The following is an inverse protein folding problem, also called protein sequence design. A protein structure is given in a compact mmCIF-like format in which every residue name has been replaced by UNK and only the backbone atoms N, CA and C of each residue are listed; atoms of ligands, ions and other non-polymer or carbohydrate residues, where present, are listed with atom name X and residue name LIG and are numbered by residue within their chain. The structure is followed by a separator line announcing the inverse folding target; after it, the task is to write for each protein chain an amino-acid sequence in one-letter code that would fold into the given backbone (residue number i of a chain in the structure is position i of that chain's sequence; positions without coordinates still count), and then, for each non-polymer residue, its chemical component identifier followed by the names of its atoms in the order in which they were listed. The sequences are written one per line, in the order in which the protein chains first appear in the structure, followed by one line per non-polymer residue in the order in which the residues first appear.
data_IF_655170145491
#
_entry.id   IF_655170145491
#
_cell.length_a   1.000
_cell.length_b   1.000
_cell.length_c   1.000
_cell.angle_alpha   90.00
_cell.angle_beta   90.00
_cell.angle_gamma   90.00
#
_symmetry.space_group_name_H-M   'P 1'
#
loop_
_entity.id
_entity.type
_entity.pdbx_description
1 polymer ?
#
# COMPACT_ATOMS: atom_id res chain seq x y z
N UNK A 1 4.99 18.78 -13.74
CA UNK A 1 5.29 17.58 -13.45
C UNK A 1 5.46 17.16 -11.88
N UNK A 2 4.97 17.41 -11.21
CA UNK A 2 5.27 16.97 -10.00
C UNK A 2 4.46 15.72 -9.28
N UNK A 3 5.57 14.81 -9.24
CA UNK A 3 5.01 12.97 -8.76
C UNK A 3 5.14 13.51 -6.89
N UNK A 4 3.76 13.63 -5.71
CA UNK A 4 3.72 13.20 -4.54
C UNK A 4 3.19 11.87 -4.01
N UNK A 5 3.04 10.91 -4.86
CA UNK A 5 2.49 9.92 -4.22
C UNK A 5 3.69 9.03 -3.25
N UNK A 6 3.86 8.81 -1.94
CA UNK A 6 4.95 9.18 -0.81
C UNK A 6 5.73 8.32 -1.21
N UNK A 7 6.81 9.09 -2.21
CA UNK A 7 8.31 8.41 -2.47
C UNK A 7 9.11 9.64 -1.21
N UNK A 8 9.41 8.93 -0.14
CA UNK A 8 10.61 9.70 0.52
C UNK A 8 12.07 9.54 -0.64
N UNK A 9 11.92 10.65 -1.34
CA UNK A 9 13.39 10.80 -1.80
C UNK A 9 14.18 11.27 -1.49
N UNK A 10 15.55 11.13 -1.30
CA UNK A 10 16.66 10.93 -1.16
C UNK A 10 16.67 13.00 -1.70
N UNK A 11 16.75 13.82 -0.31
CA UNK A 11 18.19 14.93 -0.55
C UNK A 11 17.88 15.57 0.77
N UNK A 12 16.78 15.72 1.72
CA UNK A 12 16.94 16.30 2.72
C UNK A 12 16.99 15.55 4.04
N UNK A 13 16.94 14.25 4.08
CA UNK A 13 16.99 13.75 5.38
C UNK A 13 18.20 12.62 5.58
N UNK A 14 19.46 13.42 5.69
CA UNK A 14 20.74 13.45 6.01
C UNK A 14 20.72 12.93 7.91
N UNK A 15 19.28 13.46 8.29
CA UNK A 15 19.02 13.38 10.13
C UNK A 15 17.61 13.60 10.61
N UNK A 16 17.69 12.30 11.53
CA UNK A 16 16.58 11.63 11.91
C UNK A 16 15.79 10.42 11.67
N UNK A 17 15.95 9.15 12.17
CA UNK A 17 14.89 8.51 12.19
C UNK A 17 14.37 7.26 11.07
N UNK A 18 15.24 6.54 10.57
CA UNK A 18 14.98 5.15 9.88
C UNK A 18 13.53 4.45 9.78
N UNK A 19 13.18 4.35 8.39
CA UNK A 19 12.54 3.48 8.27
C UNK A 19 12.87 3.77 6.74
N UNK A 20 14.02 2.33 6.69
CA UNK A 20 14.54 1.83 5.19
C UNK A 20 13.64 1.89 4.24
N UNK A 21 13.13 2.12 3.53
CA UNK A 21 12.41 1.86 2.30
C UNK A 21 13.23 1.43 1.55
N UNK A 22 13.21 -0.04 1.00
CA UNK A 22 14.25 -1.51 1.30
C UNK A 22 15.39 -0.65 -0.25
N UNK A 23 16.32 0.05 -0.36
CA UNK A 23 16.95 0.03 -1.52
C UNK A 23 17.38 -0.69 -2.64
N UNK A 24 16.95 -2.27 -2.10
CA UNK A 24 17.16 -2.97 -3.12
C UNK A 24 15.98 -3.18 -3.75
N UNK A 25 14.73 -2.78 -3.55
CA UNK A 25 14.09 -2.83 -4.25
C UNK A 25 13.19 -1.64 -5.22
N UNK A 26 13.70 -0.52 -4.71
CA UNK A 26 13.09 0.95 -5.22
C UNK A 26 13.69 0.80 -6.45
N UNK A 27 14.64 0.90 -6.84
CA UNK A 27 14.98 0.87 -8.38
C UNK A 27 14.44 0.18 -9.03
N UNK A 28 14.21 -1.14 -8.72
CA UNK A 28 13.25 -1.87 -9.87
C UNK A 28 11.89 -1.54 -9.66
N UNK A 29 11.19 -1.15 -8.91
CA UNK A 29 9.44 -0.82 -8.90
C UNK A 29 10.09 0.61 -9.47
N UNK A 30 10.72 1.44 -9.69
CA UNK A 30 10.59 3.00 -10.58
C UNK A 30 11.18 2.15 -11.94
N UNK A 31 12.09 1.28 -12.59
CA UNK A 31 12.06 0.92 -13.48
C UNK A 31 11.48 0.02 -14.15
N UNK A 32 10.43 -0.73 -13.42
CA UNK A 32 8.98 -1.36 -13.80
C UNK A 32 7.98 -0.52 -14.24
N UNK A 33 7.83 0.52 -13.47
CA UNK A 33 6.33 1.85 -13.58
C UNK A 33 7.28 2.48 -14.92
N UNK A 34 8.87 2.80 -14.73
CA UNK A 34 8.80 3.80 -16.56
C UNK A 34 8.95 2.77 -17.17
N UNK A 35 9.22 2.13 -17.49
CA UNK A 35 9.16 0.40 -18.92
C UNK A 35 7.82 0.75 -19.19
N UNK A 36 6.78 0.21 -18.38
CA UNK A 36 5.09 0.27 -18.61
C UNK A 36 4.88 1.37 -19.24
N UNK A 37 4.92 2.94 -18.66
CA UNK A 37 4.72 4.22 -19.06
C UNK A 37 5.58 4.81 -20.41
N UNK A 38 6.86 4.08 -20.67
CA UNK A 38 7.32 4.34 -22.21
C UNK A 38 6.79 4.03 -23.29
N UNK A 39 6.15 2.70 -22.83
CA UNK A 39 5.23 1.46 -23.50
C UNK A 39 4.21 1.71 -24.04
N UNK A 40 3.51 3.04 -23.47
CA UNK A 40 1.95 3.42 -23.16
C UNK A 40 1.50 1.93 -22.51
N UNK A 41 2.11 1.36 -21.46
CA UNK A 41 1.06 0.22 -21.01
C UNK A 41 0.67 0.76 -19.70
N UNK A 42 0.82 1.62 -19.03
CA UNK A 42 0.97 2.68 -17.58
C UNK A 42 -0.82 2.62 -17.44
N UNK A 43 -1.33 2.74 -18.34
CA UNK A 43 -2.70 3.55 -18.21
C UNK A 43 -3.67 2.74 -17.97
N UNK A 44 -3.51 1.54 -18.57
CA UNK A 44 -3.96 0.04 -18.65
C UNK A 44 -3.46 -0.96 -17.73
N UNK A 45 -2.41 -0.65 -17.36
CA UNK A 45 -2.19 -1.82 -15.88
C UNK A 45 -1.78 -1.14 -14.67
N UNK A 46 -2.68 -1.69 -13.73
CA UNK A 46 -2.55 -1.41 -12.47
C UNK A 46 -1.52 -1.92 -11.63
N UNK A 47 -0.39 -1.47 -10.80
CA UNK A 47 0.86 -1.68 -10.17
C UNK A 47 0.44 -2.00 -8.92
N UNK A 48 0.73 -2.70 -8.34
CA UNK A 48 0.57 -2.63 -6.79
C UNK A 48 1.62 -2.93 -6.05
N UNK A 49 2.19 -2.60 -5.10
CA UNK A 49 2.77 -3.31 -3.92
C UNK A 49 2.78 -3.14 -2.39
N UNK A 50 2.63 -4.20 -1.82
CA UNK A 50 2.09 -3.91 -0.18
C UNK A 50 3.42 -5.11 0.28
N UNK A 51 3.45 -4.95 1.36
CA UNK A 51 3.67 -6.09 2.36
C UNK A 51 2.86 -6.45 3.04
N UNK A 52 2.56 -7.97 3.53
CA UNK A 52 1.32 -8.34 4.42
C UNK A 52 1.28 -7.39 5.73
N UNK A 53 1.76 -7.47 6.41
CA UNK A 53 2.23 -6.49 7.20
C UNK A 53 2.54 -5.51 7.68
N UNK A 54 2.89 -4.38 8.62
CA UNK A 54 3.64 -3.94 9.14
C UNK A 54 4.88 -4.49 10.15
N UNK A 55 5.83 -3.64 10.44
CA UNK A 55 6.75 -3.63 11.57
C UNK A 55 6.72 -3.13 12.71
N UNK A 56 7.15 -3.56 13.61
CA UNK A 56 6.89 -2.76 14.87
C UNK A 56 8.54 -2.13 14.90
N UNK A 57 8.55 -1.18 15.83
CA UNK A 57 9.53 0.41 16.27
C UNK A 57 10.33 -0.58 17.41
N UNK A 58 9.80 -1.63 18.55
CA UNK A 58 10.38 -2.26 19.29
C UNK A 58 10.91 -3.76 19.08
N UNK A 59 11.99 -4.21 19.76
CA UNK A 59 12.04 -5.83 19.69
C UNK A 59 11.33 -6.29 20.90
N UNK A 60 10.53 -7.37 20.58
CA UNK A 60 10.53 -8.66 21.87
C UNK A 60 11.98 -8.79 22.43
N UNK A 61 12.82 -8.68 23.32
CA UNK A 61 13.71 -8.83 23.68
C UNK A 61 15.12 -7.57 24.00
N UNK A 62 16.60 -7.95 23.89
CA UNK A 62 17.86 -6.72 23.92
C UNK A 62 17.58 -6.21 22.26
N UNK A 63 17.27 -5.09 22.25
CA UNK A 63 17.98 -4.22 21.23
C UNK A 63 19.67 -4.68 20.82
N UNK A 64 20.21 -5.22 19.87
CA UNK A 64 21.17 -4.97 19.53
C UNK A 64 21.60 -4.71 18.11
N UNK A 65 23.05 -4.26 17.59
CA UNK A 65 22.84 -3.50 16.04
C UNK A 65 22.75 -4.60 15.17
N UNK A 66 22.49 -5.67 15.06
CA UNK A 66 22.16 -6.79 14.43
C UNK A 66 20.54 -7.05 14.76
N UNK A 67 20.03 -6.64 15.28
CA UNK A 67 18.17 -7.14 15.99
C UNK A 67 17.62 -6.26 16.49
N UNK A 68 17.33 -5.28 15.79
CA UNK A 68 16.87 -3.88 16.23
C UNK A 68 15.21 -3.79 15.89
N UNK A 69 14.06 -4.95 16.19
CA UNK A 69 12.60 -5.11 15.97
C UNK A 69 12.25 -4.84 14.44
N UNK A 70 11.59 -6.70 14.02
CA UNK A 70 10.97 -6.63 12.96
C UNK A 70 9.75 -7.63 13.51
N UNK A 71 9.30 -7.63 14.33
CA UNK A 71 8.35 -8.33 14.72
C UNK A 71 7.35 -8.04 14.01
N UNK A 72 6.00 -8.84 13.92
CA UNK A 72 4.43 -8.60 13.03
C UNK A 72 3.78 -7.01 13.35
N UNK A 73 3.74 -6.08 12.67
CA UNK A 73 2.55 -5.40 13.31
C UNK A 73 1.43 -5.17 12.38
N UNK A 74 0.34 -6.05 12.66
CA UNK A 74 -0.86 -5.64 11.94
C UNK A 74 -1.58 -4.72 11.33
N UNK A 75 -1.39 -3.44 12.41
CA UNK A 75 -2.33 -2.25 12.80
C UNK A 75 -2.08 -1.13 11.98
N UNK A 76 -1.05 -1.36 11.52
CA UNK A 76 -0.69 -0.24 10.09
C UNK A 76 0.58 -0.93 9.53
N UNK A 77 0.56 -0.66 8.13
CA UNK A 77 2.07 -0.97 7.47
C UNK A 77 1.47 -0.07 5.89
N UNK A 78 2.31 0.01 4.91
CA UNK A 78 2.20 0.97 3.97
C UNK A 78 1.81 -0.56 2.54
N UNK A 79 1.53 0.59 1.73
CA UNK A 79 1.35 -0.22 0.61
C UNK A 79 1.28 0.98 -0.36
N UNK A 80 1.31 0.73 -2.19
CA UNK A 80 1.36 1.82 -3.17
C UNK A 80 1.08 1.12 -4.29
N UNK A 81 0.29 2.32 -5.14
CA UNK A 81 -0.08 1.33 -6.30
C UNK A 81 -0.23 2.58 -7.53
N UNK A 82 -0.02 2.37 -8.85
CA UNK A 82 0.62 3.09 -9.53
C UNK A 82 -0.59 2.65 -11.07
N UNK A 83 -0.43 3.56 -12.23
CA UNK A 83 -0.99 2.78 -13.40
C UNK A 83 -2.91 2.91 -13.15
N UNK A 84 -3.66 2.16 -14.55
CA UNK A 84 -5.15 1.84 -14.45
C UNK A 84 -5.92 3.04 -13.91
N UNK A 85 -5.70 3.97 -13.62
CA UNK A 85 -6.53 4.96 -13.02
C UNK A 85 -6.45 5.80 -11.47
N UNK A 86 -5.86 4.73 -11.29
CA UNK A 86 -4.90 5.64 -9.71
C UNK A 86 -4.33 6.96 -9.89
N UNK A 87 -4.82 7.68 -8.54
CA UNK A 87 -4.55 9.04 -8.74
C UNK A 87 -2.95 8.93 -8.11
N UNK A 88 -2.21 9.98 -9.05
CA UNK A 88 -0.83 10.42 -9.16
C UNK A 88 -0.91 10.83 -8.30
N UNK A 89 0.49 11.09 -7.35
CA UNK A 89 1.18 12.15 -6.70
C UNK A 89 0.37 12.46 -5.53
N UNK A 90 -0.27 11.28 -4.65
CA UNK A 90 -0.84 11.74 -3.34
C UNK A 90 -0.14 10.88 -2.09
N UNK A 91 -0.68 11.23 -1.08
CA UNK A 91 -0.45 10.37 0.13
C UNK A 91 -1.60 10.16 0.71
N UNK A 92 -2.52 9.13 1.09
CA UNK A 92 -3.38 8.95 1.60
C UNK A 92 -3.51 8.30 3.34
N UNK A 93 -3.81 8.82 4.03
CA UNK A 93 -3.59 8.09 5.23
C UNK A 93 -2.56 8.38 6.34
N UNK A 94 -2.04 8.45 7.02
CA UNK A 94 -1.15 8.85 8.34
C UNK A 94 -0.98 8.07 9.74
N UNK A 95 0.26 7.86 10.02
CA UNK A 95 0.57 6.80 11.29
C UNK A 95 0.72 7.97 12.31
N UNK A 96 0.66 8.04 14.22
CA UNK A 96 1.47 8.80 14.87
C UNK A 96 3.57 8.64 14.51
N UNK A 97 4.14 9.35 14.98
CA UNK A 97 5.15 9.79 14.90
C UNK A 97 5.99 8.39 15.54
N UNK A 98 5.38 7.21 15.67
CA UNK A 98 6.10 6.08 16.09
C UNK A 98 5.45 4.79 14.66
N UNK A 99 4.94 5.33 14.29
CA UNK A 99 4.59 4.60 12.82
C UNK A 99 3.48 3.06 13.50
N UNK A 100 2.87 3.49 14.98
CA UNK A 100 2.16 2.30 15.57
C UNK A 100 0.79 2.65 15.58
N UNK A 101 0.07 3.75 15.45
CA UNK A 101 -1.20 3.87 14.98
C UNK A 101 -1.57 4.35 14.06
N UNK A 102 -2.63 4.25 13.56
CA UNK A 102 -3.04 5.14 12.54
C UNK A 102 -3.87 6.42 12.80
N UNK A 103 -3.71 7.59 12.39
CA UNK A 103 -4.11 8.89 13.13
C UNK A 103 -4.85 9.42 11.73
N UNK A 104 -4.75 9.05 10.74
CA UNK A 104 -5.57 9.82 9.04
C UNK A 104 -6.12 8.77 8.60
N UNK A 105 -7.39 9.25 7.86
CA UNK A 105 -8.13 8.32 7.00
C UNK A 105 -7.43 6.72 6.61
N UNK A 106 -7.99 6.37 7.98
CA UNK A 106 -8.30 4.99 8.03
C UNK A 106 -8.30 3.87 6.87
N UNK A 107 -7.59 2.95 6.21
CA UNK A 107 -7.85 1.79 4.99
C UNK A 107 -7.76 0.30 5.78
N UNK A 108 -8.90 -0.19 5.53
CA UNK A 108 -9.07 -1.20 5.77
C UNK A 108 -8.80 -2.17 4.74
N UNK A 109 -7.74 -3.62 5.06
CA UNK A 109 -8.07 -4.13 3.77
C UNK A 109 -8.74 -4.56 2.93
N UNK A 110 -9.90 -4.56 3.12
CA UNK A 110 -10.94 -5.11 2.63
C UNK A 110 -11.65 -3.74 1.71
N UNK A 111 -11.39 -2.53 2.24
CA UNK A 111 -11.73 -1.57 1.35
C UNK A 111 -10.44 -1.68 -0.24
N UNK A 112 -9.19 -1.60 0.66
CA UNK A 112 -8.02 -1.76 -0.30
C UNK A 112 -8.47 -3.09 -1.51
N UNK A 113 -8.66 -3.84 -1.19
CA UNK A 113 -9.22 -4.69 -2.37
C UNK A 113 -10.54 -4.33 -2.94
N UNK A 114 -11.39 -4.55 -2.59
CA UNK A 114 -12.92 -3.54 -2.96
C UNK A 114 -12.22 -2.55 -3.98
N UNK A 115 -11.43 -1.66 -3.70
CA UNK A 115 -11.33 -0.34 -4.63
C UNK A 115 -9.85 -1.47 -5.88
N UNK A 116 -9.01 -2.26 -5.47
CA UNK A 116 -8.63 -2.75 -6.53
C UNK A 116 -9.36 -3.58 -7.82
N UNK A 117 -10.13 -4.07 -7.14
CA UNK A 117 -11.82 -5.33 -8.07
C UNK A 117 -12.09 -3.94 -8.84
N UNK A 118 -12.42 -2.83 -7.97
CA UNK A 118 -13.45 -1.76 -8.81
C UNK A 118 -12.25 -1.28 -10.16
N UNK A 119 -10.85 -1.15 -9.04
CA UNK A 119 -10.26 -0.60 -11.02
C UNK A 119 -9.92 -1.84 -12.17
N UNK A 120 -10.17 -3.28 -11.79
CA UNK A 120 -10.50 -4.21 -12.92
C UNK A 120 -11.46 -3.92 -13.74
N UNK A 121 -12.58 -3.54 -13.40
CA UNK A 121 -14.06 -3.43 -13.65
C UNK A 121 -14.92 -4.75 -12.98
N UNK A 122 -14.18 -4.97 -11.70
CA UNK A 122 -15.13 -6.12 -10.80
C UNK A 122 -15.67 -6.11 -9.85
N UNK A 123 -16.91 -5.89 -9.58
CA UNK A 123 -18.01 -5.87 -8.81
C UNK A 123 -17.62 -6.53 -7.71
N UNK A 124 -17.01 -6.65 -6.78
CA UNK A 124 -16.69 -6.78 -5.38
C UNK A 124 -17.52 -7.82 -4.59
N UNK A 125 -18.97 -7.30 -4.79
CA UNK A 125 -19.95 -7.79 -4.02
C UNK A 125 -20.26 -8.97 -4.85
N UNK A 126 -20.38 -8.81 -5.97
CA UNK A 126 -20.91 -10.34 -7.14
C UNK A 126 -20.18 -11.13 -7.19
N UNK A 127 -18.58 -11.02 -7.09
CA UNK A 127 -17.59 -11.87 -7.13
C UNK A 127 -17.33 -12.63 -6.41
N UNK A 128 -18.32 -13.84 -6.05
CA UNK A 128 -18.69 -14.26 -4.98
C UNK A 128 -18.18 -16.08 -5.78
N UNK A 129 -17.77 -17.03 -4.60
CA UNK A 129 -17.66 -18.47 -4.79
C UNK A 129 -18.44 -19.04 -3.60
N UNK A 130 -19.19 -20.37 -3.92
CA UNK A 130 -20.22 -20.72 -2.77
C UNK A 130 -18.81 -22.13 -2.37
N UNK A 131 -18.44 -21.73 -1.03
CA UNK A 131 -17.95 -22.81 -0.27
C UNK A 131 -18.08 -22.73 1.30
N UNK A 132 -18.52 -24.21 1.60
CA UNK A 132 -18.97 -24.29 2.62
C UNK A 132 -20.74 -23.40 3.49
N UNK A 133 -21.20 -23.46 2.17
CA UNK A 133 -22.27 -22.70 2.39
C UNK A 133 -22.47 -21.29 2.51
N UNK A 134 -21.44 -20.58 2.30
CA UNK A 134 -21.38 -18.84 2.31
C UNK A 134 -21.07 -18.80 0.60
N UNK A 135 -21.24 -17.56 0.49
CA UNK A 135 -20.94 -16.49 -0.97
C UNK A 135 -19.44 -16.14 -0.31
N UNK A 136 -18.73 -17.12 -0.57
CA UNK A 136 -17.14 -16.50 -0.28
C UNK A 136 -16.80 -15.25 -1.23
N UNK A 137 -16.15 -14.07 -0.89
CA UNK A 137 -15.83 -13.22 -1.61
C UNK A 137 -14.11 -12.67 -0.86
N UNK A 138 -13.53 -12.10 -2.08
CA UNK A 138 -11.87 -11.17 -1.85
C UNK A 138 -12.19 -10.08 -0.13
N UNK A 139 -13.06 -9.29 -0.25
CA UNK A 139 -13.08 -8.39 0.62
C UNK A 139 -13.95 -8.95 2.17
N UNK A 140 -14.08 -10.05 1.78
CA UNK A 140 -14.53 -10.86 3.58
C UNK A 140 -15.98 -10.97 3.74
N UNK A 141 -16.57 -11.27 4.70
CA UNK A 141 -18.04 -11.08 5.08
C UNK A 141 -18.53 -9.74 5.22
N UNK A 142 -17.98 -8.54 6.28
CA UNK A 142 -18.41 -7.63 6.31
C UNK A 142 -18.31 -6.72 5.30
N UNK A 143 -19.22 -5.27 5.30
CA UNK A 143 -19.15 -4.25 4.28
C UNK A 143 -17.93 -3.72 4.07
N UNK A 144 -17.36 -3.65 2.38
CA UNK A 144 -16.50 -2.99 2.19
C UNK A 144 -16.91 -1.88 1.45
N UNK A 145 -16.13 -0.54 0.87
CA UNK A 145 -16.07 0.49 0.24
C UNK A 145 -15.05 0.53 -0.45
N UNK A 146 -15.33 1.17 -2.05
CA UNK A 146 -14.20 1.51 -2.74
C UNK A 146 -13.72 3.32 -2.11
N UNK A 147 -12.58 3.00 -2.20
CA UNK A 147 -12.16 4.33 -1.94
C UNK A 147 -11.72 5.41 -3.21
N UNK A 148 -12.52 6.52 -3.08
CA UNK A 148 -12.37 7.03 -4.32
C UNK A 148 -11.54 8.56 -4.24
N UNK A 149 -10.70 8.63 -3.21
CA UNK A 149 -9.76 9.22 -2.73
C UNK A 149 -8.62 9.42 -3.27
N UNK A 150 -8.68 7.95 -3.94
CA UNK A 150 -7.16 7.75 -4.47
C UNK A 150 -7.79 7.40 -5.78
N UNK A 151 -8.51 7.77 -6.51
CA UNK A 151 -8.70 7.29 -7.89
C UNK A 151 -9.08 8.60 -8.65
N UNK A 152 -8.63 8.58 -10.21
CA UNK A 152 -8.87 9.30 -10.50
C UNK A 152 -10.28 10.06 -10.92
N UNK A 153 -10.97 11.16 -11.21
CA UNK A 153 -12.19 11.74 -10.88
C UNK A 153 -12.63 11.31 -13.07
#
# INVERSE_FOLDING_TARGET
MKFLLQLLLLSTLLAHAEISFNRDIDQASYGLIQDLKQRGLLDDTLVVWSGEFGRTTYCQGALTATNYGRDHHPRCFTAWMAGAGSQPGITYGATDEFGYNVTENPVHVRDFHATLLHQLGINHEKFTFKHQGLDQRLTGVEEAHVIHDILKS
#
